data_IF_708678813478
#
_entry.id   IF_708678813478
#
_cell.length_a   1.000
_cell.length_b   1.000
_cell.length_c   1.000
_cell.angle_alpha   90.00
_cell.angle_beta   90.00
_cell.angle_gamma   90.00
#
_symmetry.space_group_name_H-M   'P 1'
#
loop_
_entity.id
_entity.type
_entity.pdbx_description
1 polymer ?
#
# COMPACT_ATOMS: atom_id res chain seq x y z
N UNK A 1 -16.73 21.23 14.33
CA UNK A 1 -16.77 20.20 13.79
C UNK A 1 -18.45 19.71 13.55
N UNK A 2 -18.84 19.38 12.32
CA UNK A 2 -20.23 18.95 11.78
C UNK A 2 -20.66 17.87 12.05
N UNK A 3 -21.44 17.37 12.59
CA UNK A 3 -21.57 15.84 12.87
C UNK A 3 -21.77 15.13 11.18
N UNK A 4 -21.51 15.27 10.25
CA UNK A 4 -21.74 15.30 8.74
C UNK A 4 -19.86 15.13 8.59
N UNK A 5 -19.02 15.72 9.24
CA UNK A 5 -18.00 15.70 8.75
C UNK A 5 -17.21 14.26 9.50
N UNK A 6 -17.29 14.18 10.81
CA UNK A 6 -17.01 12.58 11.63
C UNK A 6 -18.27 11.47 10.65
N UNK A 7 -19.22 11.97 10.47
CA UNK A 7 -19.67 10.76 9.32
C UNK A 7 -19.20 10.34 8.05
N UNK A 8 -18.85 11.37 7.59
CA UNK A 8 -17.39 11.19 6.15
C UNK A 8 -16.29 10.33 6.11
N UNK A 9 -15.57 11.00 7.10
CA UNK A 9 -14.48 10.50 7.76
C UNK A 9 -14.69 8.33 8.30
N UNK A 10 -16.15 8.86 8.60
CA UNK A 10 -15.91 7.29 8.99
C UNK A 10 -16.70 6.51 8.05
N UNK A 11 -17.23 7.22 7.18
CA UNK A 11 -17.52 6.28 5.83
C UNK A 11 -16.52 5.99 4.91
N UNK A 12 -15.36 6.95 4.81
CA UNK A 12 -14.35 6.94 4.16
C UNK A 12 -13.63 5.69 4.91
N UNK A 13 -13.42 5.72 6.24
CA UNK A 13 -12.49 4.65 6.61
C UNK A 13 -13.52 3.23 6.59
N UNK A 14 -14.46 2.96 6.53
CA UNK A 14 -15.41 1.50 6.75
C UNK A 14 -15.12 1.59 5.10
N UNK A 15 -16.27 2.30 3.85
CA UNK A 15 -16.31 1.85 2.71
C UNK A 15 -15.07 1.77 1.64
N UNK A 16 -14.32 2.82 2.29
CA UNK A 16 -12.85 3.28 0.71
C UNK A 16 -11.77 2.17 1.75
N UNK A 17 -11.94 2.70 2.71
CA UNK A 17 -10.23 1.76 3.38
C UNK A 17 -10.67 0.61 3.69
N UNK A 18 -11.46 -0.33 3.80
CA UNK A 18 -12.17 -1.05 4.30
C UNK A 18 -12.01 -2.02 5.81
N UNK A 19 -11.76 -0.91 6.61
CA UNK A 19 -11.65 -1.01 8.14
C UNK A 19 -13.18 -1.91 8.46
N UNK A 20 -12.62 -2.38 9.65
CA UNK A 20 -14.35 -2.98 10.32
C UNK A 20 -14.61 -1.61 11.13
N UNK A 21 -15.78 -2.27 11.61
CA UNK A 21 -16.23 -1.29 12.73
C UNK A 21 -15.65 -1.21 14.09
N UNK A 22 -15.24 -1.85 14.40
CA UNK A 22 -14.44 -2.01 15.90
C UNK A 22 -12.48 -1.50 15.21
N UNK A 23 -12.16 -1.75 14.34
CA UNK A 23 -11.19 -0.82 13.96
C UNK A 23 -10.88 0.50 13.53
N UNK A 24 -11.99 0.89 13.20
CA UNK A 24 -12.84 2.44 12.82
C UNK A 24 -12.80 3.26 14.19
N UNK A 25 -13.01 2.35 15.37
CA UNK A 25 -13.96 2.78 16.72
C UNK A 25 -12.60 3.14 17.07
N UNK A 26 -11.46 2.50 16.88
CA UNK A 26 -10.16 2.33 17.62
C UNK A 26 -9.24 3.43 16.65
N UNK A 27 -8.99 3.58 15.49
CA UNK A 27 -8.85 4.61 14.96
C UNK A 27 -9.18 6.14 15.48
N UNK A 28 -10.51 6.22 15.29
CA UNK A 28 -11.07 7.66 16.24
C UNK A 28 -10.91 7.86 17.42
N UNK A 29 -10.59 7.01 18.17
CA UNK A 29 -10.05 6.58 19.64
C UNK A 29 -8.69 7.30 19.40
N UNK A 30 -7.37 6.53 19.21
CA UNK A 30 -6.41 6.57 19.21
C UNK A 30 -5.54 7.89 18.06
N UNK A 31 -6.06 7.97 17.27
CA UNK A 31 -5.49 9.26 16.30
C UNK A 31 -7.00 9.90 15.83
N UNK A 32 -7.03 11.04 16.56
CA UNK A 32 -8.41 12.41 16.66
C UNK A 32 -7.96 13.39 15.90
N UNK A 33 -6.79 13.02 15.27
CA UNK A 33 -6.23 14.25 14.27
C UNK A 33 -6.95 13.61 12.67
N UNK A 34 -7.15 12.50 12.39
CA UNK A 34 -7.70 12.14 11.02
C UNK A 34 -8.92 12.62 10.58
N UNK A 35 -10.20 12.88 12.04
CA UNK A 35 -11.00 13.78 12.37
C UNK A 35 -10.87 15.39 10.97
N UNK A 36 -9.39 16.00 11.39
CA UNK A 36 -9.11 17.22 10.96
C UNK A 36 -8.53 17.18 9.59
N UNK A 37 -7.89 16.10 9.09
CA UNK A 37 -7.24 15.94 7.81
C UNK A 37 -8.62 15.91 6.83
N UNK A 38 -8.06 16.60 5.92
CA UNK A 38 -8.70 16.31 4.24
C UNK A 38 -8.91 14.38 3.93
N UNK A 39 -10.40 14.35 3.17
CA UNK A 39 -10.62 13.27 3.42
C UNK A 39 -9.67 12.42 1.96
N UNK A 40 -9.41 12.84 1.19
CA UNK A 40 -8.23 13.12 -0.32
C UNK A 40 -6.93 12.31 1.18
N UNK A 41 -6.58 13.36 1.69
CA UNK A 41 -5.40 13.20 2.08
C UNK A 41 -5.44 11.99 3.00
N UNK A 42 -6.64 11.40 4.07
CA UNK A 42 -6.63 10.37 4.38
C UNK A 42 -6.51 9.22 3.87
N UNK A 43 -7.06 9.25 2.98
CA UNK A 43 -7.31 8.26 1.80
C UNK A 43 -6.10 7.89 0.95
N UNK A 44 -5.32 8.99 0.60
CA UNK A 44 -3.94 8.64 0.29
C UNK A 44 -3.10 7.75 1.18
N UNK A 45 -3.60 8.31 2.60
CA UNK A 45 -2.49 8.15 3.38
C UNK A 45 -2.72 6.80 4.02
N UNK A 46 -4.23 5.93 4.05
CA UNK A 46 -4.42 4.98 3.97
C UNK A 46 -3.36 4.27 2.88
N UNK A 47 -3.68 4.53 1.49
CA UNK A 47 -3.61 3.45 0.20
C UNK A 47 -1.80 3.47 0.62
N UNK A 48 -1.21 4.59 0.62
CA UNK A 48 0.27 4.34 0.86
C UNK A 48 0.59 3.40 1.87
N UNK A 49 0.03 3.64 3.14
CA UNK A 49 0.41 2.19 4.29
C UNK A 49 0.01 0.98 3.70
N UNK A 50 -1.03 0.47 2.93
CA UNK A 50 -1.26 -0.29 2.48
C UNK A 50 -0.51 -1.03 1.27
N UNK A 51 -0.75 0.11 0.20
CA UNK A 51 -0.10 -0.45 -1.25
C UNK A 51 1.22 -0.35 -1.01
N UNK A 52 1.84 1.06 -0.79
CA UNK A 52 3.21 0.96 -1.07
C UNK A 52 4.42 0.83 0.18
N UNK A 53 3.65 0.89 1.44
CA UNK A 53 4.55 0.54 2.62
C UNK A 53 3.68 -1.40 3.10
N UNK A 54 3.04 -1.94 2.55
CA UNK A 54 2.75 -2.92 2.39
C UNK A 54 1.88 -3.76 3.90
N UNK A 55 1.54 -2.81 4.54
CA UNK A 55 0.93 -2.87 6.01
C UNK A 55 -0.59 -3.04 5.76
N UNK A 56 -1.23 -4.29 6.80
CA UNK A 56 -2.09 -4.74 6.77
C UNK A 56 -2.83 -3.83 8.26
N UNK A 57 -4.39 -3.91 7.92
CA UNK A 57 -5.47 -3.03 8.48
C UNK A 57 -5.07 -3.44 9.57
N UNK A 58 -4.43 -4.62 10.64
CA UNK A 58 -4.35 -4.43 12.22
C UNK A 58 -3.20 -3.86 12.25
N UNK A 59 -2.12 -3.92 11.72
CA UNK A 59 -0.90 -2.74 12.12
C UNK A 59 -0.98 -1.52 12.21
N UNK A 60 -1.69 -1.30 10.77
CA UNK A 60 -2.13 0.10 10.54
C UNK A 60 -2.88 0.92 11.58
N UNK A 61 -4.05 -0.28 12.15
CA UNK A 61 -4.85 0.50 13.68
C UNK A 61 -3.81 0.22 15.01
N UNK A 62 -2.73 -0.92 15.01
CA UNK A 62 -2.07 -1.15 16.66
C UNK A 62 -0.70 0.19 16.68
N UNK A 63 -0.40 0.22 15.42
CA UNK A 63 0.93 1.40 15.05
C UNK A 63 0.65 2.59 15.46
N UNK A 64 -0.97 3.00 15.58
CA UNK A 64 -1.41 4.32 15.40
C UNK A 64 -1.30 5.34 14.10
N UNK A 65 -0.95 4.76 13.12
CA UNK A 65 0.13 4.95 12.04
C UNK A 65 -0.92 6.15 11.28
N UNK A 66 -1.96 6.10 11.12
CA UNK A 66 -2.81 7.45 10.66
C UNK A 66 -2.74 8.96 12.04
N UNK A 67 -2.01 9.00 12.85
CA UNK A 67 -1.87 10.01 13.45
C UNK A 67 -1.06 10.91 13.01
N UNK A 68 0.31 9.94 11.97
CA UNK A 68 1.36 10.85 11.64
C UNK A 68 0.95 11.62 10.51
N UNK A 69 2.08 12.85 9.89
CA UNK A 69 1.82 13.52 8.56
C UNK A 69 2.24 12.39 8.17
N UNK A 70 1.53 12.66 6.44
CA UNK A 70 2.28 11.87 5.29
C UNK A 70 3.76 12.65 5.57
N UNK A 71 3.77 13.41 5.16
CA UNK A 71 5.75 14.15 5.16
C UNK A 71 6.21 13.16 6.09
N UNK A 72 5.78 12.69 7.34
CA UNK A 72 7.03 12.11 8.59
C UNK A 72 7.04 10.80 7.96
N UNK A 73 5.75 10.02 7.86
CA UNK A 73 5.84 9.00 6.91
C UNK A 73 6.65 8.89 6.11
N UNK A 74 6.72 9.61 4.99
CA UNK A 74 7.01 9.44 3.74
C UNK A 74 8.76 9.86 3.26
N UNK A 75 9.04 10.55 4.59
CA UNK A 75 10.70 10.91 4.78
C UNK A 75 11.44 9.86 5.71
N UNK A 76 10.48 9.29 6.48
CA UNK A 76 11.34 8.35 7.20
C UNK A 76 10.93 6.67 6.20
N UNK A 77 9.92 6.59 5.86
CA UNK A 77 9.88 4.78 4.88
C UNK A 77 10.62 4.72 4.20
N UNK A 78 10.42 6.29 3.21
CA UNK A 78 11.62 6.46 1.55
C UNK A 78 12.98 6.65 2.54
N UNK A 79 13.28 6.90 3.35
CA UNK A 79 14.86 6.96 3.76
C UNK A 79 15.43 5.73 3.91
N UNK A 80 14.26 4.60 4.92
CA UNK A 80 14.86 3.29 5.42
C UNK A 80 14.90 2.17 3.80
N UNK A 81 14.19 2.82 3.11
CA UNK A 81 14.28 1.78 2.02
C UNK A 81 15.38 2.16 1.34
N UNK A 82 15.93 3.42 0.71
CA UNK A 82 17.17 3.83 0.11
C UNK A 82 18.28 3.32 0.70
N UNK A 83 18.01 3.51 2.25
CA UNK A 83 19.03 2.94 2.92
C UNK A 83 18.80 0.96 2.54
N UNK A 84 17.95 0.56 2.45
CA UNK A 84 17.65 -0.78 2.14
C UNK A 84 17.24 -1.54 3.35
N UNK A 85 17.36 -0.71 4.21
CA UNK A 85 16.80 -0.92 5.89
C UNK A 85 14.86 -1.11 5.96
N UNK A 86 14.86 -1.23 4.76
CA UNK A 86 12.88 -1.50 4.78
C UNK A 86 12.76 -1.84 3.34
N UNK A 87 11.81 -3.04 3.04
CA UNK A 87 11.52 -4.25 2.14
C UNK A 87 9.68 -4.15 1.81
N UNK A 88 9.77 -3.64 1.00
CA UNK A 88 8.06 -3.47 0.76
C UNK A 88 7.65 -5.05 1.16
N UNK A 89 7.04 -5.21 1.70
CA UNK A 89 6.60 -6.85 1.44
C UNK A 89 6.39 -7.69 0.30
N UNK A 90 6.42 -8.94 0.05
CA UNK A 90 5.93 -9.47 -1.14
C UNK A 90 4.53 -9.72 -1.24
N UNK A 91 4.08 -10.72 -1.70
CA UNK A 91 2.63 -11.15 -2.02
C UNK A 91 2.12 -11.60 -1.25
N UNK A 92 3.20 -12.45 -0.09
CA UNK A 92 2.72 -12.97 1.08
C UNK A 92 2.91 -12.42 2.46
N UNK A 93 3.25 -11.41 2.13
CA UNK A 93 3.90 -10.38 3.21
C UNK A 93 5.09 -10.51 4.00
N UNK A 94 5.73 -11.33 3.01
CA UNK A 94 7.28 -11.66 3.36
C UNK A 94 8.31 -10.70 3.04
N UNK A 95 9.50 -10.19 3.80
CA UNK A 95 10.32 -9.71 3.55
C UNK A 95 11.57 -10.73 3.67
N UNK A 96 13.14 -10.52 3.27
CA UNK A 96 14.26 -11.37 3.16
C UNK A 96 14.72 -11.01 4.59
N UNK A 97 14.94 -9.55 5.16
CA UNK A 97 15.58 -9.33 6.33
C UNK A 97 13.83 -8.40 7.46
N UNK A 98 13.66 -8.94 7.99
CA UNK A 98 12.44 -8.71 8.99
C UNK A 98 12.40 -6.77 9.03
N UNK A 99 11.90 -6.14 8.51
CA UNK A 99 11.37 -4.41 8.88
C UNK A 99 11.05 -4.29 10.23
N UNK A 100 12.20 -3.17 10.45
CA UNK A 100 11.79 -2.21 11.73
C UNK A 100 10.40 -1.98 12.16
N UNK A 101 10.07 -2.42 13.45
CA UNK A 101 8.73 -1.99 13.48
C UNK A 101 8.27 -0.60 13.50
N UNK A 102 6.95 -0.48 12.96
CA UNK A 102 6.22 0.73 13.14
C UNK A 102 6.51 1.82 13.77
N UNK A 103 6.37 1.42 15.51
CA UNK A 103 6.73 2.22 16.33
C UNK A 103 7.87 2.66 16.86
N UNK A 104 8.93 2.06 15.95
CA UNK A 104 10.59 2.58 15.51
C UNK A 104 10.85 3.55 14.93
N UNK A 105 10.16 3.14 13.90
CA UNK A 105 10.05 4.35 12.45
C UNK A 105 9.04 5.52 12.81
N UNK A 106 8.04 5.41 13.70
CA UNK A 106 7.11 6.74 13.11
C UNK A 106 6.55 7.68 14.68
N UNK A 107 6.87 6.47 15.94
CA UNK A 107 6.11 7.04 17.26
C UNK A 107 7.55 7.65 17.99
N UNK A 108 9.19 7.04 17.77
CA UNK A 108 10.35 7.83 18.32
C UNK A 108 10.68 8.81 17.84
N UNK A 109 11.31 9.66 18.25
CA UNK A 109 11.66 10.93 18.32
C UNK A 109 13.09 10.68 16.58
N UNK A 110 13.04 12.06 16.15
CA UNK A 110 13.76 11.77 15.02
C UNK A 110 15.50 11.95 15.28
N UNK A 111 16.17 11.64 16.20
CA UNK A 111 17.22 11.41 16.78
C UNK A 111 17.17 10.04 17.23
N UNK A 112 16.35 9.42 17.85
CA UNK A 112 16.18 7.77 18.20
C UNK A 112 16.01 6.98 17.03
N UNK A 113 15.25 7.28 15.80
CA UNK A 113 14.84 6.77 14.88
C UNK A 113 16.22 7.00 14.11
N UNK A 114 17.09 8.16 13.71
CA UNK A 114 18.62 8.05 13.41
C UNK A 114 19.55 6.97 13.91
N UNK A 115 19.91 7.21 15.31
CA UNK A 115 20.74 6.57 16.06
C UNK A 115 20.36 5.35 15.81
N UNK A 116 18.87 4.31 16.12
CA UNK A 116 18.59 2.75 16.30
C UNK A 116 18.18 2.29 14.68
N UNK A 117 17.44 3.05 14.23
CA UNK A 117 17.10 2.76 13.04
C UNK A 117 17.81 2.34 11.74
N UNK A 118 17.69 4.05 11.01
CA UNK A 118 18.18 4.64 10.49
C UNK A 118 19.52 4.07 10.26
N UNK A 119 21.19 4.25 11.51
CA UNK A 119 22.07 4.10 11.83
C UNK A 119 22.67 5.52 10.88
N UNK A 120 21.89 6.46 10.60
CA UNK A 120 23.12 7.64 10.09
C UNK A 120 22.57 9.00 10.76
N UNK A 121 23.24 9.83 10.50
CA UNK A 121 23.62 11.09 11.00
C UNK A 121 22.37 11.75 10.47
N UNK A 122 22.44 12.90 11.19
CA UNK A 122 20.97 14.23 11.62
C UNK A 122 21.41 14.83 10.25
N UNK A 123 22.91 15.25 9.75
CA UNK A 123 22.77 16.00 8.57
C UNK A 123 22.62 15.38 7.58
N UNK A 124 22.78 14.38 7.01
CA UNK A 124 22.55 13.14 6.22
C UNK A 124 20.88 13.22 5.91
N UNK A 125 20.48 13.17 6.97
CA UNK A 125 18.77 12.77 7.20
C UNK A 125 18.21 14.53 6.46
N UNK A 126 18.79 15.74 6.86
CA UNK A 126 18.06 16.87 6.48
C UNK A 126 18.32 17.44 5.04
N UNK A 127 19.45 16.83 4.69
CA UNK A 127 19.53 16.83 3.40
C UNK A 127 18.73 16.39 2.69
N UNK A 128 18.60 15.03 3.29
CA UNK A 128 17.75 14.09 2.06
C UNK A 128 16.14 14.73 2.44
N UNK A 129 15.90 15.33 3.48
CA UNK A 129 14.40 15.91 3.26
C UNK A 129 14.08 16.84 2.73
N UNK A 130 15.42 17.66 1.88
CA UNK A 130 15.33 18.40 1.26
C UNK A 130 15.33 17.88 -0.30
N UNK A 131 15.78 17.10 -0.28
CA UNK A 131 15.97 16.36 -1.84
C UNK A 131 14.62 15.97 -2.12
N UNK A 132 14.45 14.68 -1.21
CA UNK A 132 12.89 14.35 -1.55
C UNK A 132 11.55 15.51 -1.51
N UNK A 133 11.46 16.43 -0.98
CA UNK A 133 10.46 17.52 -0.96
C UNK A 133 10.89 17.82 -2.62
N UNK A 134 11.69 18.01 -2.74
CA UNK A 134 11.89 18.82 -4.36
C UNK A 134 11.52 17.72 -5.10
N UNK A 135 11.85 16.58 -5.27
CA UNK A 135 11.31 15.16 -5.68
C UNK A 135 9.86 15.39 -5.99
N UNK A 136 9.46 15.70 -4.69
CA UNK A 136 7.26 15.68 -4.83
C UNK A 136 7.03 16.38 -5.80
N UNK A 137 7.74 18.10 -5.34
CA UNK A 137 7.02 18.94 -6.19
C UNK A 137 7.21 18.99 -7.89
N UNK A 138 8.44 18.33 -8.19
CA UNK A 138 8.91 18.26 -9.55
C UNK A 138 7.94 17.04 -10.05
N UNK A 139 7.41 15.90 -9.25
CA UNK A 139 6.32 14.80 -9.76
C UNK A 139 4.90 15.73 -9.82
N UNK A 140 4.73 16.01 -9.15
CA UNK A 140 3.53 17.14 -8.96
C UNK A 140 3.20 17.93 -10.13
N UNK A 141 4.12 19.09 -10.40
CA UNK A 141 4.49 19.73 -11.84
C UNK A 141 4.25 18.85 -12.92
N UNK A 142 4.68 17.70 -13.13
CA UNK A 142 4.87 16.76 -14.55
C UNK A 142 3.19 16.46 -15.16
N UNK A 143 1.87 16.64 -14.04
CA UNK A 143 0.79 16.22 -14.38
C UNK A 143 -0.49 16.71 -14.88
N UNK A 144 -0.14 18.14 -14.58
CA UNK A 144 -0.89 19.04 -15.08
C UNK A 144 -0.42 19.84 -16.67
N UNK A 145 0.49 19.03 -17.45
CA UNK A 145 0.32 19.56 -18.74
C UNK A 145 -0.07 18.65 -19.74
N UNK A 146 -0.42 17.35 -19.72
CA UNK A 146 -1.27 16.43 -20.38
C UNK A 146 -2.53 16.47 -20.93
N UNK A 147 -3.24 17.89 -20.87
CA UNK A 147 -4.33 17.81 -21.24
C UNK A 147 -4.76 18.40 -22.87
N UNK A 148 -3.54 18.65 -23.25
CA UNK A 148 -3.25 19.71 -24.47
C UNK A 148 -3.43 18.97 -26.18
N UNK A 149 -3.43 17.41 -26.24
CA UNK A 149 -2.99 17.19 -27.47
C UNK A 149 -4.20 15.85 -27.94
N UNK A 150 -5.31 16.75 -27.83
CA UNK A 150 -6.25 15.71 -28.51
C UNK A 150 -7.39 16.27 -29.34
N UNK A 151 -6.89 17.30 -29.95
CA UNK A 151 -8.04 17.93 -30.94
C UNK A 151 -7.44 17.86 -32.01
N UNK A 152 -6.95 16.81 -33.35
CA UNK A 152 -7.08 16.62 -34.37
C UNK A 152 -6.63 15.67 -35.04
N UNK A 153 -7.72 14.85 -35.52
CA UNK A 153 -7.33 13.53 -35.94
C UNK A 153 -8.63 13.33 -37.41
N UNK A 154 -9.45 13.88 -37.95
CA UNK A 154 -10.21 13.78 -39.11
C UNK A 154 -10.26 12.18 -38.82
N UNK A 155 -12.04 12.26 -39.37
CA UNK A 155 -12.41 11.33 -39.64
C UNK A 155 -12.41 10.47 -40.98
N UNK A 156 -12.07 9.36 -40.91
CA UNK A 156 -12.27 8.37 -42.51
C UNK A 156 -12.93 7.08 -42.11
N UNK A 157 -14.09 6.98 -42.15
CA UNK A 157 -14.60 5.61 -42.58
C UNK A 157 -14.21 4.61 -43.51
N UNK A 158 -14.01 3.53 -43.32
CA UNK A 158 -13.64 2.78 -43.92
C UNK A 158 -14.27 1.08 -43.46
N UNK A 159 -15.76 0.50 -43.94
CA UNK A 159 -16.15 -1.00 -43.05
C UNK A 159 -15.05 -1.91 -44.02
N UNK A 160 -14.86 -2.96 -43.74
CA UNK A 160 -15.13 -4.09 -44.32
C UNK A 160 -14.98 -5.46 -43.48
N UNK A 161 -16.41 -6.24 -43.70
CA UNK A 161 -16.54 -7.46 -43.43
C UNK A 161 -16.20 -8.44 -42.20
N UNK A 162 -17.04 -9.13 -41.67
CA UNK A 162 -17.16 -10.65 -41.59
C UNK A 162 -16.24 -11.98 -41.49
N UNK A 163 -15.81 -12.41 -40.21
CA UNK A 163 -15.42 -13.91 -40.03
C UNK A 163 -15.92 -14.12 -38.92
N UNK A 164 -17.15 -14.79 -38.68
CA UNK A 164 -17.54 -16.18 -38.09
C UNK A 164 -17.08 -16.54 -36.71
N UNK A 165 -18.08 -16.78 -35.73
CA UNK A 165 -17.71 -17.60 -34.17
C UNK A 165 -17.57 -18.97 -34.86
N UNK A 166 -16.89 -19.48 -34.05
CA UNK A 166 -17.01 -21.11 -33.83
C UNK A 166 -16.24 -21.19 -32.95
N UNK A 167 -17.16 -21.77 -31.85
CA UNK A 167 -17.04 -21.90 -30.69
C UNK A 167 -17.34 -23.56 -30.76
N UNK A 168 -16.16 -24.80 -30.65
CA UNK A 168 -16.46 -25.90 -30.03
C UNK A 168 -15.35 -25.88 -29.05
N UNK A 169 -16.30 -26.12 -27.61
CA UNK A 169 -15.43 -27.15 -26.77
C UNK A 169 -15.91 -28.45 -26.63
N UNK A 170 -14.21 -29.06 -27.08
CA UNK A 170 -14.45 -30.73 -26.60
C UNK A 170 -13.14 -31.19 -25.65
N UNK A 171 -13.61 -31.10 -24.65
CA UNK A 171 -13.39 -32.31 -23.61
C UNK A 171 -12.68 -33.34 -23.78
N UNK A 172 -11.10 -33.96 -23.84
CA UNK A 172 -10.83 -34.94 -23.92
C UNK A 172 -9.63 -35.50 -22.40
N UNK A 173 -10.29 -36.19 -21.64
CA UNK A 173 -9.63 -36.39 -20.37
C UNK A 173 -9.09 -38.33 -21.28
N UNK A 174 -7.79 -38.62 -21.01
CA UNK A 174 -7.41 -39.45 -20.68
C UNK A 174 -5.79 -39.94 -20.25
N UNK A 175 -5.71 -40.13 -19.54
CA UNK A 175 -4.12 -40.55 -18.40
C UNK A 175 -4.29 -41.42 -17.67
N UNK A 176 -4.28 -42.67 -18.10
CA UNK A 176 -4.65 -44.07 -17.36
C UNK A 176 -2.67 -43.80 -17.48
N UNK A 177 -1.80 -43.92 -16.20
CA UNK A 177 -0.94 -45.40 -16.28
C UNK A 177 -0.73 -45.37 -14.55
N UNK A 178 -0.53 -46.86 -14.38
CA UNK A 178 -0.82 -47.57 -13.00
C UNK A 178 0.13 -47.14 -11.99
N UNK A 179 0.50 -48.33 -11.36
CA UNK A 179 1.57 -48.89 -10.45
C UNK A 179 1.90 -47.75 -9.19
N UNK A 180 2.03 -48.42 -8.14
CA UNK A 180 2.23 -49.84 -7.58
C UNK A 180 1.80 -50.08 -5.88
N UNK A 181 1.40 -51.51 -6.15
CA UNK A 181 0.50 -51.77 -4.36
C UNK A 181 2.04 -51.94 -3.74
N UNK A 182 1.65 -51.45 -1.96
CA UNK A 182 2.66 -51.97 -1.30
C UNK A 182 2.34 -52.10 0.19
N UNK A 183 1.58 -53.26 0.34
CA UNK A 183 0.77 -53.54 1.94
C UNK A 183 2.13 -54.00 2.21
N UNK A 184 2.47 -53.31 3.84
CA UNK A 184 3.32 -54.02 4.86
C UNK A 184 2.50 -53.88 6.27
N UNK A 185 1.84 -54.07 6.80
CA UNK A 185 1.64 -55.69 8.09
C UNK A 185 1.58 -54.54 9.06
N UNK A 186 0.73 -54.77 9.86
CA UNK A 186 0.25 -54.88 11.04
C UNK A 186 1.28 -55.89 11.84
N UNK A 187 1.77 -54.97 12.85
CA UNK A 187 2.52 -55.44 14.43
C UNK A 187 2.56 -54.87 15.36
N UNK A 188 1.34 -55.45 16.45
CA UNK A 188 1.27 -55.36 17.72
C UNK A 188 2.35 -54.60 18.62
N UNK A 189 2.05 -53.84 19.40
CA UNK A 189 2.71 -53.79 20.79
C UNK A 189 2.01 -53.05 21.83
#
# INVERSE_FOLDING_TARGET
MRQQDINDTVRLLKEKCLFTVQQVTRILHSCPSVLREDLGQLEYKFQYAYFRMGIKHPDIVKSEYLQYSLTKIKQRHIYLERLGRYQTPDKKGQTQIPNPLLKDILRVSEAEFLARTACTSVEEFQVFKKLLAREEEESESSTSDDKRASLDGDEDEEDEEDNDEDDDDEDDDEAEDNDDDEDDDEEEQ
#
